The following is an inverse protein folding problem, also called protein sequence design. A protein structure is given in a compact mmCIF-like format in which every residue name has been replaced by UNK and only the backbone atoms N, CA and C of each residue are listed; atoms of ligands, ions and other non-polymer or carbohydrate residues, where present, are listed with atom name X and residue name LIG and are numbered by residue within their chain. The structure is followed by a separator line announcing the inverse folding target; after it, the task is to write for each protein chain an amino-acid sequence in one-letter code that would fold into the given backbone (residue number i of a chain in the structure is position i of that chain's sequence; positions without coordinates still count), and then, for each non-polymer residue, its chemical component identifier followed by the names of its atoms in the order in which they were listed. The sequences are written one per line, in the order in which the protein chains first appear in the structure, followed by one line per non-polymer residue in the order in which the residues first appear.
data_IF_718563244245
#
_entry.id   IF_718563244245
#
_cell.length_a   1.000
_cell.length_b   1.000
_cell.length_c   1.000
_cell.angle_alpha   90.00
_cell.angle_beta   90.00
_cell.angle_gamma   90.00
#
_symmetry.space_group_name_H-M   'P 1'
#
loop_
_entity.id
_entity.type
_entity.pdbx_description
1 polymer ?
#
# COMPACT_ATOMS: atom_id res chain seq x y z
N UNK A 1 24.93 -6.64 -4.04
CA UNK A 1 23.50 -6.66 -4.28
C UNK A 1 22.90 -7.34 -2.88
N UNK A 2 21.71 -7.32 -2.58
CA UNK A 2 20.64 -7.42 -1.57
C UNK A 2 20.27 -8.67 -1.75
N UNK A 3 20.42 -9.70 -0.54
CA UNK A 3 19.73 -10.94 -0.51
C UNK A 3 18.16 -10.72 -1.59
N UNK A 4 17.53 -10.08 -1.28
CA UNK A 4 16.26 -9.76 -1.68
C UNK A 4 16.44 -10.15 -4.02
N UNK A 5 17.55 -9.49 -4.30
CA UNK A 5 18.02 -9.19 -5.79
C UNK A 5 18.66 -10.14 -6.12
N UNK A 6 19.29 -11.42 -5.65
CA UNK A 6 19.82 -12.57 -5.65
C UNK A 6 18.52 -13.58 -5.62
N UNK A 7 17.49 -13.42 -4.93
CA UNK A 7 16.29 -14.30 -4.84
C UNK A 7 15.62 -13.81 -6.49
N UNK A 8 15.30 -12.83 -6.41
CA UNK A 8 14.94 -12.47 -8.04
C UNK A 8 15.60 -12.62 -9.22
N UNK A 9 16.85 -12.97 -9.22
CA UNK A 9 17.56 -13.40 -9.95
C UNK A 9 17.96 -15.03 -10.38
N UNK A 10 17.04 -15.75 -9.42
CA UNK A 10 17.13 -17.29 -9.53
C UNK A 10 16.08 -17.35 -9.97
N UNK A 11 15.20 -16.55 -9.25
CA UNK A 11 13.70 -16.87 -10.34
C UNK A 11 13.61 -16.43 -11.90
N UNK A 12 14.16 -15.05 -11.88
CA UNK A 12 14.60 -15.15 -13.54
C UNK A 12 15.24 -16.14 -14.30
N UNK A 13 16.08 -16.96 -14.01
CA UNK A 13 17.02 -17.99 -14.36
C UNK A 13 15.85 -19.35 -14.83
N UNK A 14 15.09 -19.75 -13.49
CA UNK A 14 14.38 -20.86 -13.08
C UNK A 14 13.31 -20.81 -14.35
N UNK A 15 12.86 -19.55 -14.74
CA UNK A 15 11.53 -19.00 -15.47
C UNK A 15 12.12 -19.04 -16.96
N UNK A 16 13.37 -18.97 -17.10
CA UNK A 16 13.90 -18.62 -18.53
C UNK A 16 14.02 -17.68 -18.97
N UNK A 17 14.07 -16.31 -18.09
CA UNK A 17 14.05 -15.22 -18.06
C UNK A 17 15.12 -14.03 -18.41
N UNK A 18 16.16 -14.65 -17.80
CA UNK A 18 17.64 -14.08 -17.36
C UNK A 18 18.06 -13.49 -18.63
N UNK A 19 18.18 -13.77 -19.96
CA UNK A 19 18.36 -13.06 -21.42
C UNK A 19 17.77 -11.69 -21.69
N UNK A 20 16.08 -12.17 -21.39
CA UNK A 20 15.44 -11.01 -21.47
C UNK A 20 15.43 -9.76 -20.32
N UNK A 21 15.73 -10.12 -18.99
CA UNK A 21 16.22 -9.37 -17.48
C UNK A 21 17.13 -8.28 -17.84
N UNK A 22 18.47 -8.87 -18.89
CA UNK A 22 19.66 -8.30 -19.20
C UNK A 22 19.13 -7.04 -20.02
N UNK A 23 18.53 -7.77 -21.62
CA UNK A 23 18.13 -6.85 -22.67
C UNK A 23 17.29 -5.68 -21.80
N UNK A 24 16.57 -5.48 -20.81
CA UNK A 24 15.91 -4.79 -20.09
C UNK A 24 16.83 -4.13 -19.04
N UNK A 25 18.18 -4.36 -18.62
CA UNK A 25 19.08 -4.10 -17.57
C UNK A 25 19.20 -2.38 -19.13
N UNK A 26 19.77 -2.71 -20.41
CA UNK A 26 20.37 -1.98 -21.24
C UNK A 26 19.75 -0.93 -21.51
N UNK A 27 18.41 -1.19 -21.57
CA UNK A 27 17.17 -0.08 -21.63
C UNK A 27 17.08 0.46 -19.96
N UNK A 28 17.79 0.45 -19.17
CA UNK A 28 17.66 1.03 -17.74
C UNK A 28 17.17 0.50 -16.87
N UNK A 29 16.27 -0.45 -17.47
CA UNK A 29 15.74 -0.91 -16.11
C UNK A 29 16.20 -1.87 -15.38
N UNK A 30 17.10 -1.70 -14.33
CA UNK A 30 18.00 -2.91 -13.59
C UNK A 30 17.22 -3.31 -12.19
N UNK A 31 16.01 -3.06 -12.13
CA UNK A 31 15.10 -3.90 -11.03
C UNK A 31 14.87 -5.49 -11.02
N UNK A 32 15.51 -6.40 -10.65
CA UNK A 32 15.46 -7.63 -11.52
C UNK A 32 13.84 -7.81 -10.87
N UNK A 33 13.68 -7.78 -9.28
CA UNK A 33 12.00 -8.15 -9.26
C UNK A 33 11.14 -7.71 -10.22
N UNK A 34 11.11 -6.60 -9.52
CA UNK A 34 9.89 -5.63 -10.89
C UNK A 34 9.79 -6.65 -12.57
N UNK A 35 11.13 -6.60 -13.07
CA UNK A 35 11.28 -6.95 -14.46
C UNK A 35 11.06 -8.59 -14.48
N UNK A 36 11.39 -9.30 -13.66
CA UNK A 36 11.04 -10.28 -13.20
C UNK A 36 9.13 -10.54 -13.17
N UNK A 37 8.46 -10.24 -12.36
CA UNK A 37 7.16 -9.62 -12.54
C UNK A 37 6.09 -9.64 -13.80
N UNK A 38 7.04 -8.43 -14.27
CA UNK A 38 6.46 -8.09 -15.69
C UNK A 38 6.51 -9.10 -16.95
N UNK A 39 7.66 -9.74 -16.72
CA UNK A 39 8.59 -10.37 -17.84
C UNK A 39 7.42 -11.41 -17.76
N UNK A 40 7.16 -12.41 -16.41
CA UNK A 40 5.56 -13.31 -16.12
C UNK A 40 4.72 -13.17 -16.35
N UNK A 41 4.13 -11.66 -16.01
CA UNK A 41 3.10 -11.30 -16.56
C UNK A 41 1.99 -11.33 -17.87
N UNK A 42 3.46 -11.11 -18.92
CA UNK A 42 3.30 -10.82 -20.26
C UNK A 42 3.93 -12.06 -20.95
N UNK A 43 4.31 -13.20 -20.52
CA UNK A 43 4.57 -14.05 -20.85
C UNK A 43 6.08 -13.93 -21.52
N UNK A 44 7.16 -12.88 -21.23
CA UNK A 44 8.30 -13.28 -21.61
C UNK A 44 8.71 -11.82 -22.83
N UNK A 45 7.32 -11.48 -23.31
CA UNK A 45 7.24 -10.07 -24.31
C UNK A 45 7.90 -8.94 -23.66
N UNK A 46 8.76 -8.42 -24.08
CA UNK A 46 9.77 -7.17 -23.51
C UNK A 46 9.34 -5.87 -24.24
N UNK A 47 9.06 -5.73 -25.30
CA UNK A 47 8.41 -4.46 -26.06
C UNK A 47 7.01 -4.67 -24.65
N UNK A 48 5.84 -5.31 -24.80
CA UNK A 48 4.99 -4.88 -23.93
C UNK A 48 5.79 -4.37 -22.48
N UNK A 49 6.43 -5.34 -21.48
CA UNK A 49 6.77 -4.85 -20.51
C UNK A 49 7.66 -3.44 -20.40
N UNK A 50 8.63 -2.99 -21.53
CA UNK A 50 9.37 -1.94 -22.02
C UNK A 50 7.35 -0.63 -22.25
N UNK A 51 7.21 -0.75 -22.69
CA UNK A 51 5.16 -0.03 -23.01
C UNK A 51 4.45 0.69 -21.59
N UNK A 52 4.89 -0.93 -20.85
CA UNK A 52 4.62 -0.86 -19.57
C UNK A 52 4.92 0.25 -18.52
N UNK A 53 6.21 0.28 -18.98
CA UNK A 53 6.94 1.36 -17.89
C UNK A 53 7.00 2.86 -18.52
N UNK A 54 6.94 3.23 -19.96
CA UNK A 54 6.51 3.78 -20.42
C UNK A 54 5.62 4.90 -20.23
N UNK A 55 4.75 4.07 -20.16
CA UNK A 55 2.76 4.20 -19.59
C UNK A 55 2.91 4.93 -18.09
N UNK A 56 3.96 3.88 -17.10
CA UNK A 56 3.77 4.14 -15.74
C UNK A 56 4.59 5.80 -15.78
N UNK A 57 5.56 5.96 -16.31
CA UNK A 57 6.49 7.42 -16.54
C UNK A 57 5.83 8.32 -16.55
N UNK A 58 4.86 8.19 -18.08
CA UNK A 58 4.17 9.48 -18.25
C UNK A 58 2.99 9.32 -17.33
N UNK A 59 1.84 8.67 -17.10
CA UNK A 59 1.01 8.80 -15.74
C UNK A 59 1.46 9.29 -14.33
N UNK A 60 3.05 9.33 -14.17
CA UNK A 60 3.60 10.12 -13.30
C UNK A 60 3.80 11.70 -13.65
N UNK A 61 4.40 11.41 -14.48
CA UNK A 61 4.66 13.19 -15.20
C UNK A 61 3.45 13.76 -15.39
N UNK A 62 2.37 13.43 -15.77
CA UNK A 62 1.21 13.89 -15.92
C UNK A 62 0.43 14.37 -15.06
N UNK A 63 0.83 13.43 -13.76
CA UNK A 63 0.41 13.24 -12.31
C UNK A 63 1.53 14.51 -11.79
N UNK A 64 2.56 14.71 -11.83
CA UNK A 64 3.35 16.03 -11.37
C UNK A 64 2.71 17.35 -12.15
N UNK A 65 2.58 17.39 -13.72
CA UNK A 65 1.86 18.38 -14.29
C UNK A 65 0.78 19.21 -13.62
N UNK A 66 -0.17 17.52 -13.31
CA UNK A 66 -1.57 18.38 -12.76
C UNK A 66 -1.11 18.96 -11.45
N UNK A 67 -0.34 18.26 -10.35
CA UNK A 67 -0.24 18.97 -9.32
C UNK A 67 0.70 20.12 -9.05
N UNK A 68 1.32 20.74 -10.66
CA UNK A 68 1.83 22.31 -10.36
C UNK A 68 1.00 22.98 -10.71
N UNK A 69 -0.07 22.62 -11.79
CA UNK A 69 -1.02 23.65 -12.25
C UNK A 69 -1.92 23.45 -11.46
N UNK A 70 -2.11 22.99 -10.18
CA UNK A 70 -2.78 23.11 -8.84
C UNK A 70 -2.51 24.12 -8.02
N UNK A 71 -1.54 24.04 -7.69
CA UNK A 71 -0.40 24.67 -7.02
C UNK A 71 -0.46 26.24 -7.41
N UNK A 72 -0.10 26.15 -9.01
CA UNK A 72 -0.01 27.50 -10.11
C UNK A 72 -1.82 28.35 -9.57
N UNK A 73 -3.02 27.50 -9.91
CA UNK A 73 -4.26 27.85 -9.63
C UNK A 73 -4.18 28.29 -8.28
N UNK A 74 -3.97 28.22 -7.36
CA UNK A 74 -3.82 28.50 -5.93
C UNK A 74 -3.05 29.66 -5.24
N UNK A 75 -2.49 29.89 -6.35
CA UNK A 75 -1.14 31.08 -6.05
C UNK A 75 -0.03 30.52 -5.08
N UNK A 76 -0.02 29.09 -5.10
CA UNK A 76 0.97 28.88 -4.31
C UNK A 76 2.53 28.70 -4.80
N UNK A 77 2.81 29.00 -6.13
CA UNK A 77 3.98 28.87 -6.36
C UNK A 77 5.32 29.03 -5.73
N UNK A 78 5.61 30.14 -5.32
CA UNK A 78 6.36 30.33 -4.34
C UNK A 78 6.52 29.79 -3.09
N UNK A 79 5.25 29.02 -2.62
CA UNK A 79 5.24 28.83 -1.52
C UNK A 79 5.85 26.89 -1.52
N UNK A 80 5.67 26.73 -2.90
CA UNK A 80 5.77 25.33 -3.17
C UNK A 80 7.74 26.07 -3.54
N UNK A 81 7.95 26.38 -4.03
CA UNK A 81 9.45 26.73 -4.28
C UNK A 81 10.42 26.64 -2.63
N UNK A 82 9.56 27.44 -1.60
CA UNK A 82 10.35 27.29 -0.70
C UNK A 82 10.14 25.94 0.21
N UNK A 83 9.08 25.01 -0.43
CA UNK A 83 9.63 23.72 0.12
C UNK A 83 10.34 23.16 -0.55
N UNK A 84 10.72 23.52 -2.03
CA UNK A 84 11.78 22.79 -2.63
C UNK A 84 13.21 23.03 -2.20
N UNK A 85 13.48 24.45 -1.54
CA UNK A 85 14.73 24.61 -0.74
C UNK A 85 14.54 24.67 0.26
N UNK A 86 13.92 23.73 0.91
CA UNK A 86 13.86 22.75 2.36
C UNK A 86 14.47 21.32 1.83
N UNK A 87 14.33 20.92 0.61
CA UNK A 87 14.29 19.54 0.37
C UNK A 87 13.22 18.81 -0.07
N UNK A 88 11.81 19.32 -0.03
CA UNK A 88 11.10 18.67 -0.18
C UNK A 88 10.86 18.79 -2.23
N UNK A 89 11.08 18.26 -2.42
CA UNK A 89 11.29 17.77 -4.55
C UNK A 89 10.11 17.42 -5.05
N UNK A 90 9.22 16.86 -4.20
CA UNK A 90 8.16 16.07 -5.25
C UNK A 90 6.80 16.90 -5.10
N UNK A 91 6.26 17.33 -5.99
CA UNK A 91 5.31 18.65 -6.58
C UNK A 91 4.12 17.94 -5.30
N UNK A 92 3.24 16.41 -6.01
CA UNK A 92 2.68 15.60 -5.63
C UNK A 92 2.41 15.86 -3.93
N UNK A 93 3.41 15.58 -3.36
CA UNK A 93 3.20 15.68 -1.88
C UNK A 93 3.49 16.69 -1.04
N UNK A 94 4.00 17.97 -1.68
CA UNK A 94 4.06 18.96 -1.57
C UNK A 94 2.35 20.05 -1.65
N UNK A 95 1.71 19.47 -2.82
CA UNK A 95 0.57 19.88 -2.99
C UNK A 95 -0.28 19.65 -2.03
N UNK A 96 -0.68 17.80 -1.66
CA UNK A 96 -0.73 17.46 -0.69
C UNK A 96 -0.57 18.07 0.99
N UNK A 97 0.45 18.84 1.57
CA UNK A 97 0.43 19.26 2.56
C UNK A 97 -0.12 20.57 2.16
N UNK A 98 0.26 20.88 1.57
CA UNK A 98 -0.59 22.55 1.53
C UNK A 98 -1.65 22.86 1.42
N UNK A 99 -2.45 21.89 0.93
CA UNK A 99 -3.76 21.70 0.76
C UNK A 99 -4.53 21.26 2.50
N UNK A 100 -3.37 20.43 3.45
CA UNK A 100 -3.97 20.42 4.67
C UNK A 100 -3.59 21.06 5.61
N UNK A 101 -2.97 22.68 5.43
CA UNK A 101 -2.13 23.76 5.73
C UNK A 101 -2.60 24.84 5.34
N UNK A 102 -3.68 24.90 4.33
CA UNK A 102 -3.79 25.91 3.64
C UNK A 102 -2.90 26.97 3.15
N UNK A 103 -2.09 26.10 2.43
CA UNK A 103 -0.83 26.65 2.46
C UNK A 103 -0.11 27.89 3.23
N UNK A 104 -0.18 27.36 4.24
CA UNK A 104 0.87 27.43 5.47
C UNK A 104 2.26 26.63 5.55
N UNK A 105 3.71 27.35 5.09
CA UNK A 105 4.68 26.92 4.33
C UNK A 105 5.44 26.33 5.68
N UNK A 106 5.23 26.96 6.71
CA UNK A 106 5.98 26.57 8.09
C UNK A 106 5.68 25.64 8.48
N UNK A 107 4.34 25.46 9.11
CA UNK A 107 3.39 23.87 9.38
C UNK A 107 3.75 23.09 8.31
N UNK A 108 3.64 22.92 7.03
CA UNK A 108 3.86 22.11 5.81
C UNK A 108 4.83 21.35 5.94
N UNK A 109 6.24 22.60 6.01
CA UNK A 109 7.34 22.34 6.92
C UNK A 109 7.53 21.12 8.12
N UNK A 110 7.31 21.58 8.74
CA UNK A 110 6.65 20.74 10.07
C UNK A 110 6.22 19.35 9.98
N UNK A 111 5.23 19.25 9.10
CA UNK A 111 4.28 17.75 8.91
C UNK A 111 5.46 16.95 7.94
N UNK A 112 5.80 17.66 6.86
CA UNK A 112 6.85 17.25 6.04
C UNK A 112 8.19 16.29 7.00
N UNK A 113 8.64 17.38 7.31
CA UNK A 113 9.92 16.63 8.64
C UNK A 113 9.35 15.51 9.57
N UNK A 114 8.80 15.75 10.38
CA UNK A 114 7.47 14.65 10.47
C UNK A 114 7.29 13.19 9.87
N UNK A 115 7.43 13.22 8.59
CA UNK A 115 7.19 12.17 7.94
C UNK A 115 8.09 11.67 7.01
N UNK A 116 9.22 12.16 7.05
CA UNK A 116 10.87 12.32 6.28
C UNK A 116 11.26 11.43 6.93
N UNK A 117 11.37 9.95 6.16
CA UNK A 117 11.80 8.25 6.85
C UNK A 117 13.42 8.99 6.56
N UNK A 118 14.21 8.77 7.59
CA UNK A 118 15.65 8.34 7.56
C UNK A 118 16.24 7.67 6.23
N UNK A 119 17.01 7.78 5.45
CA UNK A 119 17.61 6.53 4.72
C UNK A 119 19.11 6.51 5.68
N UNK A 120 18.85 5.25 5.93
CA UNK A 120 20.45 4.57 6.47
C UNK A 120 21.04 4.00 4.98
N UNK A 121 21.23 5.09 4.21
CA UNK A 121 22.19 4.60 2.92
C UNK A 121 23.56 4.99 2.75
N UNK A 122 23.89 5.45 3.90
CA UNK A 122 25.44 5.70 4.53
C UNK A 122 25.78 4.74 6.21
N UNK A 123 26.56 4.26 6.57
CA UNK A 123 26.93 3.50 8.03
C UNK A 123 26.34 4.46 9.04
N UNK A 124 25.59 3.99 9.86
CA UNK A 124 24.98 4.33 10.88
C UNK A 124 25.94 4.87 12.19
N UNK A 125 27.17 4.65 12.17
CA UNK A 125 27.62 5.65 13.20
C UNK A 125 28.26 6.90 12.26
N UNK A 126 27.94 6.89 11.58
CA UNK A 126 29.04 8.68 10.18
C UNK A 126 27.74 9.21 10.80
N UNK A 127 26.12 8.46 10.16
CA UNK A 127 25.05 9.10 10.54
C UNK A 127 24.74 10.08 11.84
N UNK A 128 25.19 8.65 13.25
CA UNK A 128 25.03 9.57 13.97
C UNK A 128 26.31 10.33 14.76
N UNK A 129 27.51 10.76 13.86
CA UNK A 129 28.37 11.46 13.94
C UNK A 129 27.86 12.88 13.45
N UNK A 130 27.43 13.03 11.76
CA UNK A 130 26.97 14.18 11.63
C UNK A 130 25.46 14.47 12.06
N UNK A 131 24.57 13.89 12.96
CA UNK A 131 23.81 14.28 14.29
C UNK A 131 24.49 15.15 15.26
N UNK A 132 25.41 14.63 15.85
CA UNK A 132 25.77 14.90 16.83
C UNK A 132 25.52 13.88 17.71
N UNK A 133 25.03 12.97 18.51
CA UNK A 133 24.13 11.91 19.18
C UNK A 133 25.15 10.47 19.63
N UNK A 134 26.52 10.59 18.88
CA UNK A 134 27.37 9.41 19.53
C UNK A 134 27.25 8.69 20.40
N UNK A 135 27.27 9.83 21.65
CA UNK A 135 26.89 9.50 22.79
C UNK A 135 26.00 8.79 23.70
N UNK A 136 24.50 9.39 23.11
CA UNK A 136 23.79 8.81 23.01
C UNK A 136 23.38 7.27 22.26
N UNK A 137 24.05 7.18 21.32
CA UNK A 137 24.17 5.83 20.71
C UNK A 137 24.60 4.95 21.22
N UNK A 138 25.92 5.15 21.94
CA UNK A 138 27.02 4.13 22.34
C UNK A 138 25.94 3.69 23.69
N UNK A 139 26.11 5.03 24.81
CA UNK A 139 24.77 4.57 25.90
C UNK A 139 23.77 3.53 25.55
N UNK A 140 23.40 3.70 24.50
CA UNK A 140 22.24 2.53 24.04
C UNK A 140 22.75 1.80 23.92
N UNK A 141 23.87 1.42 23.18
CA UNK A 141 24.65 0.04 22.89
C UNK A 141 25.02 -1.13 24.29
N UNK A 142 25.22 0.07 24.92
CA UNK A 142 26.33 -0.19 26.26
C UNK A 142 24.54 -0.95 27.05
N UNK A 143 23.79 -0.41 26.82
CA UNK A 143 22.51 -0.62 27.72
C UNK A 143 21.90 -2.03 27.16
N UNK A 144 22.83 -2.44 26.40
CA UNK A 144 22.31 -3.95 25.42
C UNK A 144 21.19 -3.84 24.52
N UNK A 145 20.65 -2.85 23.49
CA UNK A 145 20.27 -2.43 22.18
C UNK A 145 21.19 -2.99 21.40
N UNK A 146 21.00 -4.06 20.43
CA UNK A 146 21.85 -4.46 19.76
C UNK A 146 21.09 -3.83 18.19
N UNK A 147 20.17 -3.38 18.23
CA UNK A 147 19.34 -2.84 16.92
C UNK A 147 19.78 -1.53 16.46
N UNK A 148 21.05 -1.67 15.66
CA UNK A 148 21.39 -0.22 15.64
C UNK A 148 20.64 0.80 14.62
N UNK A 149 19.82 0.22 13.68
CA UNK A 149 19.01 0.82 12.91
C UNK A 149 17.26 1.16 13.28
N UNK A 150 17.44 0.91 14.23
CA UNK A 150 16.41 1.32 15.43
C UNK A 150 16.46 2.09 16.55
N UNK A 151 17.87 1.98 16.85
CA UNK A 151 18.61 2.88 18.14
C UNK A 151 18.73 4.29 17.09
N UNK A 152 18.99 4.20 16.23
CA UNK A 152 19.06 5.90 15.16
C UNK A 152 18.10 6.27 14.90
N UNK A 153 16.82 5.37 14.57
CA UNK A 153 15.73 6.06 14.26
C UNK A 153 14.78 6.76 15.55
N UNK A 154 15.32 6.29 16.86
CA UNK A 154 14.60 6.42 18.05
C UNK A 154 15.25 7.98 17.97
N UNK A 155 16.81 7.96 18.43
CA UNK A 155 17.40 9.15 18.69
C UNK A 155 16.81 10.28 17.95
N UNK A 156 17.07 10.01 16.38
CA UNK A 156 16.43 11.06 15.64
C UNK A 156 15.10 11.66 15.78
N UNK A 157 14.44 10.63 16.22
CA UNK A 157 12.66 10.85 16.58
C UNK A 157 12.93 11.47 17.84
N UNK A 158 13.40 12.03 18.99
CA UNK A 158 12.99 12.21 20.29
C UNK A 158 14.67 13.39 20.31
N UNK A 159 15.37 13.56 18.93
CA UNK A 159 16.61 14.90 18.87
C UNK A 159 17.38 14.62 19.98
N UNK A 160 17.98 13.07 20.51
CA UNK A 160 19.37 12.77 21.06
C UNK A 160 18.24 12.07 22.42
N UNK A 161 17.27 12.51 22.59
CA UNK A 161 16.78 12.27 24.27
C UNK A 161 16.79 10.77 24.89
N UNK A 162 17.16 10.75 25.67
CA UNK A 162 17.57 8.93 25.98
C UNK A 162 16.32 8.82 26.73
N UNK A 163 15.47 9.91 27.52
CA UNK A 163 14.50 9.41 28.48
C UNK A 163 13.38 8.64 27.71
N UNK A 164 12.55 9.51 26.46
CA UNK A 164 11.51 8.81 25.54
C UNK A 164 11.54 7.78 25.19
N UNK A 165 13.04 7.51 24.72
CA UNK A 165 13.44 6.33 24.04
C UNK A 165 13.11 4.97 25.40
N UNK A 166 13.90 5.11 26.64
CA UNK A 166 13.83 4.24 27.16
C UNK A 166 12.45 3.86 27.86
N UNK A 167 11.37 4.88 28.45
CA UNK A 167 10.46 4.71 28.63
C UNK A 167 9.27 3.74 27.33
N UNK A 168 9.57 4.10 26.25
CA UNK A 168 8.64 3.61 25.24
C UNK A 168 9.37 2.04 25.11
N UNK A 169 10.51 2.02 25.10
CA UNK A 169 11.50 0.66 25.44
C UNK A 169 10.64 -0.44 26.62
N UNK A 170 10.58 0.18 27.74
CA UNK A 170 10.13 -0.02 29.27
C UNK A 170 8.45 -0.83 28.55
N UNK A 171 7.92 0.41 27.55
CA UNK A 171 6.50 -0.19 27.40
C UNK A 171 6.80 -1.27 26.08
N UNK A 172 7.31 -1.55 25.21
CA UNK A 172 7.38 -2.25 24.43
C UNK A 172 7.77 -4.21 24.66
N UNK A 173 8.72 -3.88 25.91
CA UNK A 173 9.07 -5.11 26.59
C UNK A 173 8.15 -6.09 27.49
N UNK A 174 7.22 -4.96 27.88
CA UNK A 174 5.98 -5.37 28.74
C UNK A 174 5.40 -6.05 27.81
N UNK A 175 4.78 -5.39 27.02
CA UNK A 175 3.92 -5.70 25.86
C UNK A 175 4.41 -7.09 25.09
N UNK A 176 5.69 -7.40 24.75
CA UNK A 176 6.04 -8.74 24.23
C UNK A 176 6.18 -9.59 25.03
N UNK A 177 6.39 -9.13 26.68
CA UNK A 177 6.21 -10.65 27.31
C UNK A 177 4.40 -11.19 27.02
N UNK A 178 4.20 -10.33 27.76
CA UNK A 178 2.08 -10.36 27.10
C UNK A 178 2.00 -11.16 25.94
N UNK A 179 2.29 -10.86 24.59
CA UNK A 179 1.96 -11.04 23.17
C UNK A 179 2.29 -12.32 22.76
N UNK A 180 3.86 -13.15 23.53
CA UNK A 180 4.36 -14.24 23.75
C UNK A 180 3.71 -15.56 23.84
N UNK A 181 3.25 -15.15 25.42
CA UNK A 181 2.57 -16.40 26.06
C UNK A 181 0.91 -16.33 25.25
N UNK A 182 0.20 -15.25 24.99
CA UNK A 182 -0.77 -15.67 24.29
C UNK A 182 -0.95 -16.08 22.99
N UNK A 183 0.39 -16.11 22.15
CA UNK A 183 0.54 -16.58 21.01
C UNK A 183 0.87 -18.42 21.11
N UNK A 184 1.54 -18.73 22.13
CA UNK A 184 2.03 -19.94 22.48
C UNK A 184 0.54 -20.69 22.52
N UNK A 185 -0.33 -19.99 23.48
CA UNK A 185 -1.49 -20.70 23.95
C UNK A 185 -2.63 -20.66 22.96
N UNK A 186 -2.78 -20.06 21.94
CA UNK A 186 -3.28 -19.87 20.92
C UNK A 186 -2.38 -20.97 19.73
N UNK A 187 -1.30 -21.47 20.10
CA UNK A 187 -1.03 -22.60 18.87
C UNK A 187 -1.35 -24.29 18.91
N UNK A 188 -1.93 -23.88 20.22
CA UNK A 188 -1.60 -25.54 21.05
C UNK A 188 -3.50 -25.53 21.29
N UNK A 189 -4.44 -25.07 20.66
CA UNK A 189 -5.79 -25.72 20.19
C UNK A 189 -5.46 -26.80 19.92
N UNK A 190 -6.22 -28.24 20.17
CA UNK A 190 -6.37 -29.15 19.43
C UNK A 190 -6.84 -29.07 18.17
N UNK A 191 -6.27 -29.94 17.09
CA UNK A 191 -6.78 -30.13 15.58
C UNK A 191 -8.30 -30.73 15.96
N UNK A 192 -9.75 -29.69 15.41
CA UNK A 192 -10.68 -30.02 15.30
C UNK A 192 -10.87 -31.56 15.07
N UNK A 193 -11.43 -32.09 15.30
CA UNK A 193 -11.89 -33.78 15.37
C UNK A 193 -12.54 -33.54 13.70
N UNK A 194 -11.72 -35.82 13.29
CA UNK A 194 -12.20 -35.39 11.58
C UNK A 194 -13.62 -34.96 11.12
N UNK A 195 -14.24 -35.41 12.38
CA UNK A 195 -15.61 -34.69 12.13
C UNK A 195 -16.48 -33.23 11.89
N UNK A 196 -15.25 -32.54 12.66
CA UNK A 196 -15.41 -30.84 12.86
C UNK A 196 -15.19 -30.34 11.02
N UNK A 197 -13.80 -30.96 10.85
CA UNK A 197 -13.41 -30.84 9.67
C UNK A 197 -13.88 -31.07 8.74
N UNK A 198 -15.02 -32.34 8.06
CA UNK A 198 -16.12 -32.40 7.74
C UNK A 198 -17.11 -32.05 7.29
N UNK A 199 -17.84 -31.49 8.63
CA UNK A 199 -19.05 -30.57 8.52
C UNK A 199 -18.40 -29.36 8.07
N UNK A 200 -17.01 -28.59 8.46
CA UNK A 200 -16.78 -27.21 7.82
C UNK A 200 -16.73 -27.66 6.37
N UNK A 201 -16.10 -28.48 5.63
CA UNK A 201 -15.72 -28.89 4.14
C UNK A 201 -17.05 -28.75 3.59
N UNK A 202 -17.84 -29.47 4.29
CA UNK A 202 -19.84 -29.80 3.49
C UNK A 202 -20.29 -28.48 3.61
N UNK A 203 -20.50 -27.71 4.60
CA UNK A 203 -20.94 -26.18 5.00
C UNK A 203 -20.40 -24.95 3.84
N UNK A 204 -19.26 -25.13 3.33
CA UNK A 204 -18.05 -24.57 3.02
C UNK A 204 -18.44 -24.93 1.08
N UNK A 205 -18.66 -26.05 0.96
CA UNK A 205 -19.33 -27.09 -0.52
C UNK A 205 -20.48 -26.32 -0.22
N UNK A 206 -21.76 -25.86 0.61
CA UNK A 206 -23.00 -25.66 0.61
C UNK A 206 -22.87 -24.06 0.07
N UNK A 207 -22.06 -23.19 0.89
CA UNK A 207 -21.88 -21.51 1.02
C UNK A 207 -20.91 -21.32 -0.19
N UNK A 208 -20.41 -22.29 -1.03
CA UNK A 208 -20.21 -22.29 -2.59
C UNK A 208 -20.56 -22.08 -3.51
N UNK A 209 -21.62 -22.97 -3.36
CA UNK A 209 -23.16 -23.27 -4.06
C UNK A 209 -24.17 -21.88 -3.98
N UNK A 210 -24.29 -21.90 -3.12
CA UNK A 210 -24.97 -20.39 -2.78
C UNK A 210 -24.51 -19.31 -3.29
N UNK A 211 -23.03 -18.85 -3.56
CA UNK A 211 -22.27 -18.07 -4.07
C UNK A 211 -22.86 -18.20 -6.10
N UNK A 212 -22.97 -19.22 -6.32
CA UNK A 212 -23.42 -19.82 -7.65
C UNK A 212 -24.68 -19.38 -8.04
N UNK A 213 -25.27 -19.36 -7.68
CA UNK A 213 -27.04 -19.28 -7.32
C UNK A 213 -27.23 -17.48 -7.31
N UNK A 214 -25.84 -16.67 -6.89
CA UNK A 214 -26.15 -15.21 -7.11
C UNK A 214 -25.14 -14.66 -8.35
N UNK A 215 -24.23 -15.44 -8.74
CA UNK A 215 -23.21 -15.23 -9.49
C UNK A 215 -24.07 -14.83 -11.38
N UNK A 216 -25.49 -15.37 -11.66
CA UNK A 216 -26.39 -15.00 -12.39
C UNK A 216 -26.56 -13.22 -12.46
N UNK A 217 -26.41 -12.53 -11.38
CA UNK A 217 -26.86 -11.11 -11.54
C UNK A 217 -25.52 -10.43 -11.54
N UNK A 218 -24.84 -10.47 -11.65
CA UNK A 218 -23.28 -9.69 -11.61
C UNK A 218 -22.95 -9.48 -9.98
N UNK A 219 -23.28 -10.10 -8.81
CA UNK A 219 -23.18 -9.27 -7.47
C UNK A 219 -21.45 -9.23 -7.21
N UNK A 220 -20.95 -8.78 -6.68
CA UNK A 220 -19.47 -9.09 -5.97
C UNK A 220 -19.79 -9.41 -5.09
N UNK A 221 -18.99 -11.19 -4.79
CA UNK A 221 -18.75 -12.09 -3.66
C UNK A 221 -18.96 -11.31 -2.05
N UNK A 222 -18.34 -10.23 -1.55
CA UNK A 222 -18.50 -9.82 -0.46
C UNK A 222 -19.88 -9.26 -0.25
N UNK A 223 -20.53 -8.83 -1.05
CA UNK A 223 -21.97 -8.24 -0.67
C UNK A 223 -22.87 -9.30 -0.55
N UNK A 224 -22.77 -10.61 -1.48
CA UNK A 224 -23.10 -11.72 -1.44
C UNK A 224 -23.01 -12.49 0.08
N UNK A 225 -22.01 -12.40 0.28
CA UNK A 225 -21.87 -13.14 2.02
C UNK A 225 -22.40 -12.39 3.05
N UNK A 226 -22.22 -10.58 2.66
CA UNK A 226 -23.40 -9.88 3.86
C UNK A 226 -25.19 -10.39 3.49
N UNK A 227 -25.51 -10.43 2.08
CA UNK A 227 -26.91 -10.75 2.09
C UNK A 227 -27.42 -11.91 2.56
N UNK A 228 -26.61 -13.30 2.45
CA UNK A 228 -26.71 -14.41 2.69
C UNK A 228 -26.78 -14.52 4.59
N UNK A 229 -25.91 -13.57 4.96
CA UNK A 229 -25.75 -13.46 6.53
C UNK A 229 -26.93 -13.00 7.33
N UNK A 230 -27.99 -12.23 6.06
CA UNK A 230 -28.84 -10.88 6.32
C UNK A 230 -30.23 -12.20 6.61
N UNK A 231 -30.24 -13.00 5.90
CA UNK A 231 -31.04 -13.91 5.82
C UNK A 231 -31.02 -15.38 5.93
N UNK A 232 -29.92 -15.55 6.87
CA UNK A 232 -29.31 -16.72 7.77
C UNK A 232 -29.07 -17.78 6.80
N UNK A 233 -28.88 -17.36 5.49
CA UNK A 233 -28.08 -18.23 4.30
C UNK A 233 -29.56 -18.94 3.61
N UNK A 234 -30.93 -18.04 3.57
CA UNK A 234 -31.82 -18.53 3.12
C UNK A 234 -31.85 -17.61 1.47
N UNK A 235 -31.22 -18.46 0.26
CA UNK A 235 -31.04 -17.80 -1.12
C UNK A 235 -31.98 -17.31 -1.61
N UNK A 236 -33.58 -18.06 -1.50
CA UNK A 236 -34.78 -17.52 -1.97
C UNK A 236 -35.29 -15.99 -1.72
N UNK A 237 -35.51 -16.07 -0.15
CA UNK A 237 -36.11 -14.53 0.16
C UNK A 237 -34.72 -13.58 0.03
N UNK A 238 -33.32 -14.06 0.11
CA UNK A 238 -32.36 -12.92 -0.39
C UNK A 238 -32.47 -12.44 -1.93
N UNK A 239 -33.07 -13.79 -2.65
CA UNK A 239 -33.53 -13.15 -4.28
C UNK A 239 -34.67 -12.58 -4.90
N UNK A 240 -35.85 -12.53 -3.73
CA UNK A 240 -36.62 -11.80 -3.65
C UNK A 240 -36.75 -10.68 -3.22
N UNK A 241 -36.06 -10.79 -2.17
CA UNK A 241 -35.31 -9.06 -1.83
C UNK A 241 -34.98 -8.55 -2.92
N UNK A 242 -33.82 -8.60 -3.45
CA UNK A 242 -32.86 -8.20 -4.17
C UNK A 242 -33.83 -7.88 -5.43
N UNK A 243 -34.69 -8.89 -5.97
CA UNK A 243 -35.35 -8.41 -7.00
C UNK A 243 -37.04 -7.02 -6.79
N UNK A 244 -37.12 -7.06 -5.43
CA UNK A 244 -37.97 -6.14 -4.96
C UNK A 244 -37.38 -4.69 -4.62
N UNK A 245 -36.37 -4.47 -4.98
CA UNK A 245 -35.50 -3.74 -4.64
C UNK A 245 -35.04 -2.73 -6.12
N UNK A 246 -34.79 -3.37 -7.31
CA UNK A 246 -34.86 -2.69 -8.43
C UNK A 246 -36.50 -2.75 -8.75
N UNK A 247 -37.34 -1.77 -8.52
CA UNK A 247 -37.72 -0.29 -9.40
C UNK A 247 -37.26 0.82 -9.17
N UNK A 248 -36.78 1.46 -10.69
CA UNK A 248 -36.43 3.04 -9.81
C UNK A 248 -34.78 3.27 -10.71
N UNK A 249 -34.01 2.64 -11.61
CA UNK A 249 -33.16 3.67 -12.46
C UNK A 249 -32.74 3.27 -13.72
N UNK A 250 -34.29 3.15 -14.36
CA UNK A 250 -34.13 3.21 -15.92
C UNK A 250 -35.25 4.12 -16.72
N UNK A 251 -36.10 4.94 -15.82
CA UNK A 251 -37.16 6.23 -16.09
C UNK A 251 -36.52 7.42 -16.25
N UNK A 252 -35.25 7.64 -16.46
CA UNK A 252 -34.81 9.28 -16.48
C UNK A 252 -33.75 9.09 -18.00
N UNK A 253 -33.36 8.22 -18.66
CA UNK A 253 -32.81 8.20 -19.45
C UNK A 253 -33.72 8.09 -21.08
N UNK A 254 -34.85 7.51 -21.21
CA UNK A 254 -35.49 7.24 -21.94
C UNK A 254 -36.68 8.17 -22.78
N UNK A 255 -36.68 9.25 -21.67
CA UNK A 255 -37.95 10.47 -21.99
C UNK A 255 -37.13 11.81 -22.53
N UNK A 256 -35.75 11.39 -22.86
CA UNK A 256 -35.05 12.18 -23.70
C UNK A 256 -34.76 12.22 -25.60
N UNK A 257 -35.24 10.85 -25.54
CA UNK A 257 -34.67 10.74 -27.48
C UNK A 257 -36.45 10.51 -28.12
N UNK A 258 -37.19 10.76 -27.38
CA UNK A 258 -38.54 10.72 -28.13
C UNK A 258 -38.61 12.03 -28.42
N UNK A 259 -38.50 13.34 -27.28
CA UNK A 259 -38.76 14.90 -27.66
C UNK A 259 -38.10 15.13 -29.19
N UNK A 260 -36.40 14.45 -29.19
CA UNK A 260 -36.08 15.11 -29.96
C UNK A 260 -36.08 14.56 -31.79
N UNK A 261 -37.29 13.28 -31.91
CA UNK A 261 -37.70 12.83 -32.84
C UNK A 261 -39.03 13.76 -33.95
N UNK A 262 -39.81 14.14 -32.70
CA UNK A 262 -41.18 15.20 -32.86
C UNK A 262 -40.82 16.77 -33.44
N UNK A 263 -39.60 16.89 -33.36
CA UNK A 263 -39.34 18.50 -34.17
C UNK A 263 -38.60 18.20 -35.52
N UNK A 264 -38.71 17.10 -36.14
CA UNK A 264 -37.79 17.29 -37.23
C UNK A 264 -39.05 16.98 -38.19
N UNK A 265 -40.06 17.19 -38.47
CA UNK A 265 -41.48 16.77 -39.05
C UNK A 265 -42.21 18.08 -38.93
#
# INVERSE_FOLDING_TARGET
MNLKELKAIHKLQKAGFLEKHNQLIDQGLTNPWINYHHLKKYNGDIHKVILFYNNKEDQKEEKRKNALKTIENLGWLQKHQKLIENGFTESQKNLKILLKTNGDVDNSIEKLRKKQKLKFDKPIQLIMQELGFIIQFEKLKEMGYTNEKKIAKLLFKYEGNLQPILDKYLKINKKNKTCSIKKSLHKHKPKKSSQEDQDFKEKKAELKEKFANFNGKNIHDKKVLKFLSMFNGDIESAIQWLNQIKPQVQTQGQMVLESEILAQY
#
